data_IF_101543483017
#
_entry.id   IF_101543483017
#
_cell.length_a   1.000
_cell.length_b   1.000
_cell.length_c   1.000
_cell.angle_alpha   90.00
_cell.angle_beta   90.00
_cell.angle_gamma   90.00
#
_symmetry.space_group_name_H-M   'P 1'
#
loop_
_entity.id
_entity.type
_entity.pdbx_description
1 polymer ?
#
# COMPACT_ATOMS: atom_id res chain seq x y z
N UNK A 1 1.87 -14.12 -32.31
CA UNK A 1 1.29 -12.38 -31.84
C UNK A 1 1.88 -11.34 -31.07
N UNK A 2 2.39 -11.58 -29.73
CA UNK A 2 2.99 -11.16 -28.73
C UNK A 2 4.26 -10.48 -29.34
N UNK A 3 5.25 -12.10 -29.85
CA UNK A 3 6.44 -11.20 -30.41
C UNK A 3 6.43 -10.25 -31.47
N UNK A 4 5.47 -9.98 -32.31
CA UNK A 4 5.53 -9.17 -32.96
C UNK A 4 5.05 -8.02 -33.21
N UNK A 5 4.60 -7.42 -31.41
CA UNK A 5 4.25 -6.41 -30.91
C UNK A 5 5.38 -5.52 -30.49
N UNK A 6 6.68 -4.68 -31.52
CA UNK A 6 7.57 -3.87 -30.99
C UNK A 6 7.06 -2.67 -30.89
N UNK A 7 5.82 -2.13 -31.13
CA UNK A 7 5.72 -0.44 -31.77
C UNK A 7 5.60 0.15 -29.73
N UNK A 8 6.40 1.30 -29.72
CA UNK A 8 6.01 1.74 -27.82
C UNK A 8 5.23 2.41 -27.60
N UNK A 9 5.11 2.83 -29.47
CA UNK A 9 3.35 3.71 -28.96
C UNK A 9 1.99 2.56 -29.64
N UNK A 10 2.14 1.77 -29.31
CA UNK A 10 1.48 0.60 -29.22
C UNK A 10 1.66 -0.53 -28.56
N UNK A 11 1.15 -0.39 -27.11
CA UNK A 11 2.41 -1.26 -25.87
C UNK A 11 0.61 -2.01 -25.83
N UNK A 12 1.10 -3.46 -25.42
CA UNK A 12 0.35 -4.48 -25.08
C UNK A 12 0.22 -4.36 -23.70
N UNK A 13 -1.55 -4.26 -23.66
CA UNK A 13 -1.92 -4.38 -22.11
C UNK A 13 -1.79 -5.83 -21.25
N UNK A 14 -1.50 -6.25 -20.36
CA UNK A 14 -1.26 -7.17 -19.49
C UNK A 14 -1.56 -6.55 -18.03
N UNK A 15 -2.15 -7.94 -17.44
CA UNK A 15 -2.85 -7.91 -15.97
C UNK A 15 -2.77 -9.51 -15.68
N UNK A 16 -2.86 -9.47 -14.40
CA UNK A 16 -2.72 -10.73 -13.60
C UNK A 16 -3.98 -10.84 -12.29
N UNK A 17 -4.42 -11.75 -12.66
CA UNK A 17 -5.75 -11.78 -11.83
C UNK A 17 -5.14 -13.21 -10.77
N UNK A 18 -5.94 -12.82 -9.42
CA UNK A 18 -5.53 -13.28 -8.47
C UNK A 18 -6.12 -13.60 -6.91
N UNK A 19 -5.65 -14.48 -5.94
CA UNK A 19 -6.69 -14.53 -4.84
C UNK A 19 -6.45 -13.29 -3.66
N UNK A 20 -5.32 -12.70 -3.50
CA UNK A 20 -5.51 -12.01 -2.75
C UNK A 20 -4.82 -10.19 -3.34
N UNK A 21 -5.05 -9.36 -2.74
CA UNK A 21 -4.03 -8.01 -2.73
C UNK A 21 -3.07 -7.84 -2.09
N UNK A 22 -2.47 -8.79 -0.83
CA UNK A 22 -1.15 -8.96 -0.97
C UNK A 22 -0.22 -9.90 -1.76
N UNK A 23 0.60 -9.49 -2.54
CA UNK A 23 1.40 -10.10 -3.62
C UNK A 23 2.44 -11.26 -2.74
N UNK A 24 2.27 -11.53 -1.97
CA UNK A 24 3.09 -12.44 -1.03
C UNK A 24 2.61 -13.28 -0.79
N UNK A 25 1.32 -13.37 -0.86
CA UNK A 25 0.29 -14.55 -0.19
C UNK A 25 -0.31 -14.80 -1.71
N UNK A 26 -0.58 -13.82 -2.40
CA UNK A 26 -1.53 -14.30 -4.10
C UNK A 26 -1.13 -15.51 -4.67
N UNK A 27 -2.32 -16.14 -4.65
CA UNK A 27 -1.72 -17.08 -5.77
C UNK A 27 -2.66 -16.71 -7.46
N UNK A 28 -1.56 -16.86 -8.33
CA UNK A 28 -1.70 -16.80 -9.53
C UNK A 28 -3.17 -17.29 -10.15
N UNK A 29 -4.56 -16.35 -10.46
CA UNK A 29 -5.77 -17.53 -11.26
C UNK A 29 -5.94 -17.28 -12.49
N UNK A 30 -5.53 -16.17 -13.20
CA UNK A 30 -5.54 -15.93 -14.40
C UNK A 30 -4.89 -14.85 -15.18
N UNK A 31 -4.26 -15.01 -16.70
CA UNK A 31 -3.82 -13.59 -16.88
C UNK A 31 -4.55 -13.32 -18.01
N UNK A 32 -4.53 -12.06 -18.21
CA UNK A 32 -4.83 -11.16 -19.49
C UNK A 32 -4.41 -10.53 -20.15
N UNK A 33 -4.67 -10.19 -21.76
CA UNK A 33 -3.67 -9.50 -22.38
C UNK A 33 -4.11 -8.88 -23.92
N UNK A 34 -4.01 -7.75 -24.11
CA UNK A 34 -4.56 -7.42 -25.14
C UNK A 34 -3.52 -6.45 -26.35
N UNK A 35 -3.57 -6.74 -27.44
CA UNK A 35 -2.74 -5.93 -28.27
C UNK A 35 -3.49 -5.09 -29.06
N UNK A 36 -4.49 -4.82 -29.08
CA UNK A 36 -5.36 -3.85 -30.12
C UNK A 36 -6.41 -3.41 -29.25
N UNK A 37 -7.40 -2.37 -30.19
CA UNK A 37 -8.45 -1.89 -29.83
C UNK A 37 -9.91 -3.20 -29.91
N UNK A 38 -9.58 -3.90 -31.13
CA UNK A 38 -10.84 -4.82 -31.31
C UNK A 38 -11.51 -5.40 -30.14
N UNK A 39 -12.35 -6.25 -30.12
CA UNK A 39 -12.61 -7.57 -29.40
C UNK A 39 -12.39 -8.88 -29.29
N UNK A 40 -11.90 -8.91 -30.55
CA UNK A 40 -11.00 -10.04 -31.20
C UNK A 40 -8.93 -9.93 -30.85
N UNK A 41 -8.66 -8.49 -30.60
CA UNK A 41 -7.71 -8.67 -30.01
C UNK A 41 -7.31 -8.75 -28.34
N UNK A 42 -7.93 -9.28 -27.87
CA UNK A 42 -7.51 -9.59 -26.43
C UNK A 42 -7.79 -11.18 -25.87
N UNK A 43 -6.93 -11.93 -24.88
CA UNK A 43 -7.10 -13.42 -24.17
C UNK A 43 -7.68 -12.74 -23.02
N UNK A 44 -8.14 -14.12 -22.49
CA UNK A 44 -7.85 -14.26 -20.91
C UNK A 44 -7.11 -15.86 -21.18
N UNK A 45 -6.55 -16.03 -20.07
CA UNK A 45 -5.45 -17.43 -19.67
C UNK A 45 -5.75 -17.70 -18.61
N UNK A 46 -6.80 -18.87 -17.98
CA UNK A 46 -7.17 -19.62 -17.00
C UNK A 46 -6.47 -20.43 -16.63
N UNK A 47 -5.33 -20.27 -15.12
CA UNK A 47 -4.55 -20.82 -14.56
C UNK A 47 -4.90 -21.87 -12.70
N UNK A 48 -5.66 -20.98 -12.71
CA UNK A 48 -5.77 -21.55 -11.00
C UNK A 48 -7.81 -21.08 -10.23
N UNK A 49 -8.64 -21.05 -11.61
CA UNK A 49 -10.02 -21.39 -10.81
C UNK A 49 -10.29 -22.54 -10.60
N UNK A 50 -10.82 -22.53 -9.42
CA UNK A 50 -11.67 -23.50 -8.69
C UNK A 50 -12.91 -23.99 -9.76
N UNK A 51 -13.13 -25.24 -10.01
CA UNK A 51 -14.09 -26.13 -10.62
C UNK A 51 -15.53 -25.75 -9.72
N UNK A 52 -16.86 -26.31 -9.73
CA UNK A 52 -17.93 -26.58 -9.17
C UNK A 52 -17.36 -27.60 -8.96
N UNK A 53 -18.50 -28.73 -8.07
CA UNK A 53 -18.40 -29.65 -7.44
C UNK A 53 -18.64 -30.95 -8.04
N UNK A 54 -18.99 -30.58 -9.59
CA UNK A 54 -19.31 -31.63 -10.34
C UNK A 54 -18.00 -31.18 -11.67
N UNK A 55 -17.78 -30.20 -12.04
CA UNK A 55 -16.61 -29.78 -13.43
C UNK A 55 -15.34 -29.38 -12.40
N UNK A 56 -14.19 -29.98 -12.65
CA UNK A 56 -12.87 -28.52 -12.73
C UNK A 56 -13.04 -28.37 -14.10
N UNK A 57 -12.88 -26.58 -14.44
CA UNK A 57 -12.85 -26.33 -15.85
C UNK A 57 -11.10 -26.34 -16.66
N UNK A 58 -10.96 -26.89 -17.52
CA UNK A 58 -9.86 -27.07 -18.50
C UNK A 58 -9.10 -25.78 -18.28
N UNK A 59 -7.73 -25.94 -18.01
CA UNK A 59 -6.71 -25.35 -17.99
C UNK A 59 -5.43 -25.70 -17.84
N UNK A 60 -4.48 -24.34 -18.56
CA UNK A 60 -3.62 -24.55 -18.61
C UNK A 60 -2.33 -24.79 -17.70
N UNK A 61 -1.34 -25.51 -17.43
CA UNK A 61 -0.48 -25.63 -16.23
C UNK A 61 -0.59 -24.38 -15.73
N UNK A 62 0.26 -23.65 -15.33
CA UNK A 62 0.80 -22.20 -14.95
C UNK A 62 2.20 -22.34 -15.19
N UNK A 63 3.18 -23.43 -14.92
CA UNK A 63 4.91 -23.50 -15.10
C UNK A 63 5.05 -23.36 -16.93
N UNK A 64 3.55 -24.37 -17.52
CA UNK A 64 3.82 -24.34 -18.80
C UNK A 64 3.54 -22.96 -19.60
N UNK A 65 2.33 -22.00 -18.82
CA UNK A 65 2.17 -20.60 -19.99
C UNK A 65 3.15 -19.75 -19.04
N UNK A 66 4.07 -19.81 -17.55
CA UNK A 66 4.77 -18.76 -17.55
C UNK A 66 5.76 -19.24 -18.22
N UNK A 67 6.31 -20.47 -18.43
CA UNK A 67 7.55 -20.17 -19.07
C UNK A 67 7.10 -20.20 -20.91
N UNK A 68 6.26 -20.35 -21.41
CA UNK A 68 5.87 -20.04 -22.99
C UNK A 68 5.80 -17.97 -23.12
N UNK A 69 5.32 -17.63 -21.75
CA UNK A 69 5.42 -16.40 -21.69
C UNK A 69 6.64 -15.25 -21.41
N UNK A 70 7.27 -15.99 -20.66
CA UNK A 70 8.66 -15.13 -19.90
C UNK A 70 9.70 -14.92 -21.28
N UNK A 71 9.69 -14.76 -21.99
CA UNK A 71 10.49 -14.20 -23.34
C UNK A 71 9.92 -13.35 -23.84
N UNK A 72 8.62 -13.28 -23.81
CA UNK A 72 8.12 -11.77 -24.38
C UNK A 72 8.59 -10.73 -22.98
N UNK A 73 7.75 -11.45 -21.60
CA UNK A 73 7.52 -10.56 -20.37
C UNK A 73 8.86 -10.45 -20.07
N UNK A 74 9.92 -10.90 -19.86
CA UNK A 74 11.25 -10.91 -19.86
C UNK A 74 12.30 -9.77 -20.93
N UNK A 75 10.96 -9.17 -21.96
CA UNK A 75 12.11 -8.63 -23.12
C UNK A 75 11.35 -7.05 -22.79
N UNK A 76 12.69 -6.23 -22.88
CA UNK A 76 12.32 -4.93 -23.47
C UNK A 76 12.19 -4.21 -24.49
N UNK A 77 12.06 -4.87 -25.23
CA UNK A 77 11.93 -5.22 -27.03
C UNK A 77 10.71 -4.97 -27.35
N UNK A 78 9.84 -5.33 -26.24
CA UNK A 78 8.18 -5.88 -26.53
C UNK A 78 7.41 -4.73 -25.23
N UNK A 79 7.03 -3.47 -25.60
CA UNK A 79 6.43 -2.58 -25.13
C UNK A 79 5.20 -3.26 -24.27
N UNK A 80 5.39 -3.13 -22.76
CA UNK A 80 3.80 -3.01 -22.45
C UNK A 80 2.90 -2.16 -21.71
N UNK A 81 1.97 -2.39 -21.29
CA UNK A 81 0.87 -1.24 -20.52
C UNK A 81 0.18 -2.16 -19.54
N UNK A 82 0.38 -1.55 -18.11
CA UNK A 82 -0.32 -2.09 -16.77
C UNK A 82 -0.87 -1.00 -16.63
N UNK A 83 -1.51 -1.56 -15.55
CA UNK A 83 -2.55 -0.44 -14.54
C UNK A 83 -2.13 -1.19 -13.08
N UNK A 84 -1.14 -0.41 -12.49
CA UNK A 84 -0.26 -0.35 -11.24
C UNK A 84 0.28 -1.91 -11.41
N UNK A 85 1.82 -1.96 -12.30
CA UNK A 85 2.52 -2.99 -12.81
C UNK A 85 3.31 -3.21 -11.39
N UNK A 86 3.07 -2.10 -10.71
CA UNK A 86 4.59 -2.76 -9.62
C UNK A 86 3.51 -4.12 -8.68
N UNK A 87 2.39 -4.29 -8.77
CA UNK A 87 1.76 -5.18 -8.54
C UNK A 87 1.62 -6.62 -9.23
N UNK A 88 1.75 -6.72 -10.68
CA UNK A 88 1.68 -7.75 -11.65
C UNK A 88 3.49 -8.14 -11.39
N UNK A 89 4.13 -6.85 -11.49
CA UNK A 89 5.62 -7.50 -11.36
C UNK A 89 5.95 -8.54 -9.86
N UNK A 90 5.70 -8.12 -8.86
CA UNK A 90 5.59 -8.58 -7.19
C UNK A 90 5.00 -10.27 -7.77
N UNK A 91 4.00 -10.92 -8.22
CA UNK A 91 3.24 -11.76 -8.12
C UNK A 91 4.06 -12.60 -9.23
N UNK A 92 4.52 -11.85 -10.47
CA UNK A 92 5.49 -12.47 -11.69
C UNK A 92 7.11 -12.87 -10.75
N UNK A 93 7.74 -12.30 -10.01
CA UNK A 93 8.75 -12.37 -9.32
C UNK A 93 8.72 -13.44 -8.46
N UNK A 94 7.76 -13.78 -8.04
CA UNK A 94 7.51 -15.39 -7.39
C UNK A 94 7.38 -16.00 -7.48
N UNK A 95 7.13 -16.12 -8.97
CA UNK A 95 7.04 -17.15 -10.16
C UNK A 95 8.77 -17.19 -10.87
N UNK A 96 9.91 -16.68 -10.25
CA UNK A 96 10.72 -16.48 -11.17
C UNK A 96 10.64 -15.66 -12.46
N UNK A 97 10.02 -15.00 -12.72
CA UNK A 97 9.90 -14.44 -14.19
C UNK A 97 10.29 -12.84 -14.31
N UNK A 98 10.84 -11.97 -14.87
CA UNK A 98 11.02 -10.69 -14.96
C UNK A 98 9.93 -10.15 -15.50
N UNK A 99 9.41 -9.18 -15.69
CA UNK A 99 8.51 -8.28 -16.12
C UNK A 99 9.43 -6.87 -16.50
N UNK A 100 9.82 -6.49 -17.55
CA UNK A 100 10.55 -5.47 -18.91
C UNK A 100 9.45 -5.15 -19.94
N UNK A 101 10.34 -4.02 -20.82
CA UNK A 101 9.37 -3.46 -21.40
C UNK A 101 7.68 -2.71 -20.73
N UNK A 102 7.51 -2.18 -19.45
CA UNK A 102 6.81 -1.61 -19.13
C UNK A 102 7.39 -0.12 -19.53
N UNK A 103 5.91 0.40 -20.49
CA UNK A 103 6.38 1.57 -21.21
C UNK A 103 5.62 2.87 -20.75
N UNK A 104 4.17 2.26 -20.28
CA UNK A 104 3.12 3.07 -19.43
C UNK A 104 2.48 2.24 -18.60
N UNK A 105 2.88 2.79 -17.23
CA UNK A 105 1.52 2.14 -16.03
C UNK A 105 0.57 3.36 -16.10
N UNK A 106 -0.53 2.92 -16.34
CA UNK A 106 -1.92 4.09 -16.26
C UNK A 106 -2.03 4.45 -15.02
N UNK A 107 -1.92 4.08 -13.74
CA UNK A 107 -2.02 4.80 -12.81
C UNK A 107 -0.96 5.68 -12.51
N UNK A 108 0.11 5.29 -12.60
CA UNK A 108 1.13 6.51 -12.65
C UNK A 108 0.89 7.82 -13.70
N UNK A 109 0.38 7.24 -14.93
CA UNK A 109 0.15 8.31 -15.86
C UNK A 109 -0.93 9.33 -15.91
N UNK A 110 -2.01 9.03 -14.87
CA UNK A 110 -2.94 9.26 -14.45
C UNK A 110 -2.69 10.23 -12.89
N UNK A 111 -2.08 10.00 -11.96
CA UNK A 111 -1.52 10.41 -11.01
C UNK A 111 -0.80 11.77 -11.73
N UNK A 112 0.17 11.61 -12.61
CA UNK A 112 0.70 12.88 -12.95
C UNK A 112 0.11 13.52 -13.48
N UNK A 113 -1.40 13.71 -14.62
CA UNK A 113 -2.08 14.21 -14.90
C UNK A 113 -2.58 14.96 -14.13
N UNK A 114 -3.54 14.36 -12.71
CA UNK A 114 -4.24 15.17 -11.77
C UNK A 114 -3.79 14.20 -10.32
N UNK A 115 -2.93 14.51 -9.45
CA UNK A 115 -2.32 14.35 -8.42
C UNK A 115 -3.87 14.08 -7.38
N UNK A 116 -4.68 14.60 -7.58
CA UNK A 116 -6.56 14.95 -6.96
C UNK A 116 -7.08 13.87 -6.69
N UNK A 117 -7.12 13.53 -8.25
CA UNK A 117 -7.82 12.51 -8.73
C UNK A 117 -8.13 10.89 -7.97
N UNK A 118 -8.93 10.51 -8.15
CA UNK A 118 -8.71 8.53 -7.70
C UNK A 118 -8.35 8.11 -9.06
N UNK A 119 -7.33 6.97 -8.82
CA UNK A 119 -6.77 6.45 -10.01
C UNK A 119 -7.07 5.14 -10.56
N UNK A 120 -8.12 4.52 -9.76
CA UNK A 120 -8.87 2.95 -10.03
C UNK A 120 -8.93 2.93 -11.38
N UNK A 121 -9.11 1.63 -12.12
CA UNK A 121 -9.62 1.50 -13.51
C UNK A 121 -10.57 1.56 -13.70
N UNK A 122 -11.08 1.08 -12.80
CA UNK A 122 -12.85 1.47 -13.51
C UNK A 122 -13.17 2.94 -13.50
N UNK A 123 -12.96 4.16 -12.64
CA UNK A 123 -12.87 5.37 -12.05
C UNK A 123 -12.40 6.17 -13.44
N UNK A 124 -11.33 5.72 -14.01
CA UNK A 124 -10.66 6.29 -14.96
C UNK A 124 -11.44 5.48 -16.14
N UNK A 125 -12.06 4.70 -16.16
CA UNK A 125 -12.95 3.79 -17.25
C UNK A 125 -14.16 4.98 -17.57
N UNK A 126 -15.01 5.47 -16.61
CA UNK A 126 -16.05 5.72 -16.48
C UNK A 126 -15.80 7.56 -16.50
N UNK A 127 -14.54 8.03 -16.05
CA UNK A 127 -14.00 9.54 -16.56
C UNK A 127 -14.22 9.74 -17.69
N UNK A 128 -13.02 8.90 -18.32
CA UNK A 128 -12.75 8.75 -20.01
C UNK A 128 -13.52 8.06 -20.91
N UNK A 129 -14.16 7.44 -20.80
CA UNK A 129 -15.07 6.72 -21.83
C UNK A 129 -16.68 6.70 -21.67
N UNK A 130 -16.88 7.33 -20.29
CA UNK A 130 -18.50 7.03 -20.02
C UNK A 130 -18.75 5.86 -19.72
N UNK A 131 -17.91 4.76 -19.38
CA UNK A 131 -18.38 3.40 -19.16
C UNK A 131 -18.16 3.07 -17.64
N UNK A 132 -19.01 2.18 -17.29
CA UNK A 132 -18.66 1.66 -15.98
C UNK A 132 -18.10 -0.20 -16.10
N UNK A 133 -17.21 -0.73 -15.65
CA UNK A 133 -16.71 -2.08 -16.07
C UNK A 133 -17.71 -2.68 -14.39
N UNK A 134 -17.66 -4.10 -14.39
CA UNK A 134 -18.28 -4.37 -13.18
C UNK A 134 -17.41 -4.25 -12.08
N UNK A 135 -17.60 -3.64 -11.01
CA UNK A 135 -16.28 -3.85 -10.16
C UNK A 135 -16.09 -5.39 -9.60
N UNK A 136 -15.14 -5.72 -9.15
CA UNK A 136 -14.40 -6.86 -8.33
C UNK A 136 -15.50 -6.88 -7.26
N UNK A 137 -15.97 -6.26 -6.27
CA UNK A 137 -17.16 -6.42 -5.71
C UNK A 137 -18.39 -7.05 -5.72
N UNK A 138 -19.02 -7.16 -7.08
CA UNK A 138 -20.03 -7.63 -7.39
C UNK A 138 -19.85 -8.47 -8.14
N UNK A 139 -18.77 -8.99 -8.26
CA UNK A 139 -18.03 -10.66 -9.00
C UNK A 139 -17.43 -11.43 -8.08
N UNK A 140 -16.98 -11.10 -7.18
CA UNK A 140 -16.15 -12.00 -5.99
C UNK A 140 -17.11 -11.89 -4.93
N UNK A 141 -18.12 -12.66 -4.16
CA UNK A 141 -18.99 -13.04 -3.48
C UNK A 141 -17.48 -12.30 -1.81
N UNK A 142 -18.33 -12.71 -0.45
CA UNK A 142 -17.92 -12.53 0.45
C UNK A 142 -17.35 -13.79 0.57
N UNK A 143 -16.51 -13.65 1.30
CA UNK A 143 -15.78 -14.80 1.59
C UNK A 143 -14.88 -15.21 0.36
N UNK A 144 -14.96 -15.07 -0.51
CA UNK A 144 -14.74 -15.76 -1.97
C UNK A 144 -13.36 -14.73 -2.27
N UNK A 145 -12.84 -16.14 -3.42
CA UNK A 145 -11.59 -15.20 -3.65
C UNK A 145 -12.02 -15.08 -5.44
N UNK A 146 -10.89 -14.32 -6.50
CA UNK A 146 -10.79 -14.61 -8.08
C UNK A 146 -10.95 -15.97 -8.69
N UNK A 147 -10.28 -16.89 -7.86
CA UNK A 147 -10.25 -18.55 -8.44
C UNK A 147 -11.40 -19.51 -7.77
N UNK A 148 -12.92 -18.21 -7.11
CA UNK A 148 -14.32 -19.10 -6.89
C UNK A 148 -14.79 -18.28 -7.87
N UNK A 149 -14.77 -17.67 -9.09
CA UNK A 149 -15.51 -17.05 -10.03
C UNK A 149 -15.49 -17.99 -11.07
N UNK A 150 -16.83 -18.04 -11.76
CA UNK A 150 -16.84 -18.93 -12.80
C UNK A 150 -16.24 -18.45 -14.23
N UNK A 151 -15.51 -19.14 -15.40
CA UNK A 151 -14.21 -19.03 -16.57
C UNK A 151 -15.30 -17.92 -17.41
N UNK A 152 -16.51 -17.70 -17.49
CA UNK A 152 -17.51 -17.13 -18.23
C UNK A 152 -17.21 -15.45 -17.85
N UNK A 153 -17.62 -14.92 -16.58
CA UNK A 153 -17.54 -13.89 -16.04
C UNK A 153 -16.10 -13.48 -15.57
N UNK A 154 -15.18 -14.36 -15.49
CA UNK A 154 -13.60 -13.94 -14.94
C UNK A 154 -12.99 -13.31 -16.24
N UNK A 155 -13.30 -13.81 -17.44
CA UNK A 155 -12.60 -13.81 -18.80
C UNK A 155 -13.51 -12.58 -19.38
N UNK A 156 -14.49 -12.37 -19.14
CA UNK A 156 -15.34 -11.14 -19.06
C UNK A 156 -14.87 -9.86 -18.03
N UNK A 157 -14.52 -9.66 -17.17
CA UNK A 157 -13.88 -8.78 -16.03
C UNK A 157 -12.36 -8.84 -16.77
N UNK A 158 -11.34 -9.62 -16.80
CA UNK A 158 -10.46 -9.31 -16.70
C UNK A 158 -9.98 -8.48 -18.74
N UNK A 159 -11.02 -9.37 -19.44
CA UNK A 159 -10.31 -9.26 -20.92
C UNK A 159 -10.76 -7.73 -20.54
N UNK A 160 -12.24 -7.17 -19.79
CA UNK A 160 -12.38 -5.80 -19.98
C UNK A 160 -11.15 -5.01 -18.81
N UNK A 161 -10.73 -5.14 -18.50
CA UNK A 161 -9.65 -4.51 -17.67
C UNK A 161 -8.41 -4.69 -18.45
N UNK A 162 -7.75 -5.32 -19.28
CA UNK A 162 -7.13 -5.47 -20.02
C UNK A 162 -7.28 -4.59 -21.61
N UNK A 163 -8.35 -4.50 -21.82
CA UNK A 163 -8.90 -3.67 -22.71
C UNK A 163 -8.87 -2.06 -22.61
N UNK A 164 -9.19 -1.65 -21.25
CA UNK A 164 -9.13 -0.60 -20.73
C UNK A 164 -7.98 0.14 -20.44
N UNK A 165 -7.52 -0.77 -19.79
CA UNK A 165 -5.78 -0.57 -19.86
C UNK A 165 -4.91 0.14 -20.84
N UNK A 166 -5.19 -0.90 -22.01
CA UNK A 166 -4.77 -0.74 -23.26
C UNK A 166 -5.59 0.80 -23.91
N UNK A 167 -6.59 1.04 -23.94
CA UNK A 167 -6.78 2.28 -24.18
C UNK A 167 -6.65 3.49 -23.13
N UNK A 168 -6.51 3.43 -22.05
CA UNK A 168 -5.91 4.48 -21.57
C UNK A 168 -4.88 4.57 -21.80
N UNK A 169 -3.92 3.62 -21.66
CA UNK A 169 -2.55 3.85 -22.30
C UNK A 169 -2.46 5.17 -23.17
N UNK A 170 -2.92 4.91 -24.13
CA UNK A 170 -2.82 5.68 -25.65
C UNK A 170 -3.41 6.91 -25.55
N UNK A 171 -4.61 6.81 -24.58
CA UNK A 171 -4.76 7.91 -24.33
C UNK A 171 -4.35 8.78 -23.38
N UNK A 172 -4.11 8.46 -22.04
CA UNK A 172 -3.12 9.18 -20.92
C UNK A 172 -1.86 9.83 -22.03
N UNK A 173 -1.05 9.27 -22.48
CA UNK A 173 0.27 9.14 -22.87
C UNK A 173 -0.23 10.74 -24.01
N UNK A 174 -1.12 10.83 -24.49
CA UNK A 174 -1.46 11.80 -25.78
C UNK A 174 -2.00 13.14 -24.68
N UNK A 175 -2.61 12.98 -23.27
CA UNK A 175 -3.04 13.72 -22.81
C UNK A 175 -2.13 14.09 -21.99
N UNK A 176 -1.04 13.89 -21.39
CA UNK A 176 0.57 14.14 -21.14
C UNK A 176 1.28 14.51 -21.60
N UNK A 177 1.39 14.34 -23.14
CA UNK A 177 1.82 15.38 -23.98
C UNK A 177 1.47 16.79 -24.52
N UNK A 178 -0.06 16.75 -24.22
CA UNK A 178 -0.45 17.94 -24.60
C UNK A 178 -0.43 18.64 -23.46
N UNK A 179 -0.36 18.12 -22.19
CA UNK A 179 -0.29 18.90 -20.98
C UNK A 179 0.67 20.13 -20.99
N UNK A 180 2.01 19.16 -21.29
CA UNK A 180 3.26 20.35 -20.91
C UNK A 180 4.47 19.29 -21.50
N UNK A 181 5.49 20.06 -21.95
CA UNK A 181 6.71 19.16 -22.13
C UNK A 181 7.15 18.55 -21.32
N UNK A 182 7.34 18.60 -20.18
CA UNK A 182 7.84 18.25 -18.81
C UNK A 182 7.05 16.82 -18.15
N UNK A 183 5.73 16.40 -18.40
CA UNK A 183 4.98 15.54 -17.73
C UNK A 183 5.37 14.07 -18.53
N UNK A 184 5.23 13.94 -19.84
CA UNK A 184 5.75 12.78 -20.99
C UNK A 184 7.26 12.16 -20.04
N UNK A 185 8.31 13.18 -20.15
CA UNK A 185 9.13 12.87 -20.05
C UNK A 185 9.61 12.66 -18.34
N UNK A 186 9.17 13.18 -16.99
CA UNK A 186 8.80 12.79 -16.21
C UNK A 186 8.14 11.38 -15.09
N UNK A 187 7.01 11.28 -16.41
CA UNK A 187 6.74 9.36 -16.33
C UNK A 187 7.97 8.66 -16.97
N UNK A 188 8.12 8.53 -18.19
CA UNK A 188 9.25 8.10 -18.53
C UNK A 188 10.79 7.98 -17.54
N UNK A 189 11.10 9.03 -17.13
CA UNK A 189 12.08 8.86 -16.62
C UNK A 189 12.52 8.86 -15.31
N UNK A 190 11.58 9.72 -14.18
CA UNK A 190 11.59 9.14 -13.26
C UNK A 190 10.41 7.90 -12.68
N UNK A 191 8.93 8.27 -12.93
CA UNK A 191 7.97 7.30 -12.26
C UNK A 191 7.89 6.16 -12.69
N UNK A 192 7.81 5.54 -14.03
CA UNK A 192 8.35 4.57 -14.86
C UNK A 192 9.31 3.77 -14.01
N UNK A 193 10.69 4.54 -14.18
CA UNK A 193 11.49 3.66 -13.65
C UNK A 193 11.76 3.19 -12.10
N UNK A 194 10.83 4.24 -11.30
CA UNK A 194 11.06 4.32 -9.67
C UNK A 194 10.47 3.03 -9.48
N UNK A 195 9.33 2.38 -9.57
CA UNK A 195 8.53 1.27 -10.18
C UNK A 195 9.10 -0.23 -9.82
N UNK A 196 9.63 -0.23 -10.36
CA UNK A 196 10.98 -1.77 -10.70
C UNK A 196 11.54 -1.91 -9.02
N UNK A 197 12.35 -0.64 -9.10
CA UNK A 197 13.16 -0.47 -7.75
C UNK A 197 12.20 -0.83 -6.56
N UNK A 198 10.65 0.18 -6.18
CA UNK A 198 9.90 -0.49 -5.60
C UNK A 198 9.77 -1.28 -5.38
N UNK A 199 9.50 -2.32 -6.38
CA UNK A 199 8.66 -3.77 -6.18
C UNK A 199 10.33 -4.67 -6.06
N UNK A 200 11.33 -4.46 -5.93
CA UNK A 200 12.64 -4.72 -5.84
C UNK A 200 12.53 -4.63 -4.27
N UNK A 201 12.68 -3.65 -3.84
CA UNK A 201 12.31 -3.07 -2.01
C UNK A 201 11.61 -3.46 -1.26
N UNK A 202 10.30 -3.42 -1.98
CA UNK A 202 9.34 -4.84 -1.38
C UNK A 202 9.68 -6.24 -1.28
N UNK A 203 9.95 -6.78 -2.41
CA UNK A 203 10.12 -8.22 -2.62
C UNK A 203 11.37 -8.50 -1.79
N UNK A 204 12.21 -7.76 -1.25
CA UNK A 204 13.72 -7.93 -0.23
C UNK A 204 12.84 -7.85 1.00
N UNK A 205 11.97 -7.09 1.14
CA UNK A 205 11.47 -7.00 2.68
C UNK A 205 12.93 -6.33 3.72
N UNK A 206 12.12 -6.50 5.04
CA UNK A 206 12.73 -6.01 6.19
C UNK A 206 12.69 -6.89 7.03
N UNK A 207 13.96 -7.74 8.17
CA UNK A 207 13.81 -8.50 9.07
C UNK A 207 13.77 -7.90 10.21
N UNK A 208 12.78 -8.35 11.33
CA UNK A 208 12.47 -7.83 12.67
C UNK A 208 13.42 -8.99 13.82
N UNK A 209 13.66 -8.21 14.64
CA UNK A 209 13.64 -9.28 15.98
C UNK A 209 12.27 -9.66 16.65
N UNK A 210 11.51 -11.00 15.93
CA UNK A 210 10.29 -11.02 17.10
C UNK A 210 10.61 -11.58 18.59
N UNK A 211 11.96 -12.28 18.60
CA UNK A 211 11.92 -12.07 20.47
C UNK A 211 11.85 -11.00 20.95
N UNK A 212 12.89 -10.26 20.60
CA UNK A 212 12.64 -8.58 21.35
C UNK A 212 11.79 -8.38 21.57
N UNK A 213 10.95 -8.00 20.59
CA UNK A 213 9.57 -7.25 20.18
C UNK A 213 8.44 -7.69 21.16
N UNK A 214 8.73 -8.99 21.28
CA UNK A 214 7.90 -10.17 22.58
C UNK A 214 8.40 -9.26 23.65
N UNK A 215 9.20 -9.22 24.14
CA UNK A 215 10.04 -9.14 25.82
C UNK A 215 9.53 -7.39 25.64
N UNK A 216 9.35 -6.60 24.78
CA UNK A 216 9.43 -5.26 24.61
C UNK A 216 7.74 -5.10 24.69
N UNK A 217 7.12 -5.70 24.23
CA UNK A 217 5.23 -6.26 24.28
C UNK A 217 4.99 -6.14 26.12
N UNK A 218 5.59 -7.12 26.47
CA UNK A 218 5.09 -7.65 27.85
C UNK A 218 5.60 -6.25 28.86
N UNK A 219 7.30 -5.72 29.10
CA UNK A 219 7.38 -4.77 29.79
C UNK A 219 6.48 -3.49 29.39
N UNK A 220 5.99 -3.29 28.35
CA UNK A 220 5.53 -2.13 28.08
C UNK A 220 4.01 -2.36 28.21
N UNK A 221 3.60 -3.39 28.65
CA UNK A 221 2.49 -3.96 29.22
C UNK A 221 2.24 -3.68 30.36
N UNK A 222 3.35 -3.97 30.86
CA UNK A 222 3.77 -3.95 32.62
C UNK A 222 3.51 -2.34 32.79
N UNK A 223 4.26 -1.52 32.41
CA UNK A 223 3.97 0.05 32.68
C UNK A 223 2.81 0.38 32.39
N UNK A 224 1.87 0.15 31.53
CA UNK A 224 0.59 1.03 30.87
C UNK A 224 -0.36 0.46 32.11
N UNK A 225 -0.13 -0.56 32.38
CA UNK A 225 -0.66 -1.18 33.58
C UNK A 225 -0.46 -0.11 34.93
N UNK A 226 0.86 0.29 35.19
CA UNK A 226 1.22 0.89 36.22
C UNK A 226 1.12 2.19 35.71
N UNK A 227 0.99 2.74 34.53
CA UNK A 227 0.22 4.21 34.54
C UNK A 227 -1.34 4.72 34.57
N UNK A 228 -1.95 3.22 34.37
CA UNK A 228 -3.39 3.40 34.61
C UNK A 228 -3.89 3.34 35.92
N UNK A 229 -3.16 2.92 36.46
CA UNK A 229 -3.30 2.78 37.74
C UNK A 229 -3.14 3.92 38.58
N UNK A 230 -1.98 4.82 38.38
CA UNK A 230 -1.54 5.63 39.06
C UNK A 230 -2.34 7.17 38.65
N UNK A 231 -2.74 6.96 36.74
CA UNK A 231 -3.55 8.18 36.91
C UNK A 231 -5.19 8.18 37.41
N UNK A 232 -5.76 6.46 37.54
CA UNK A 232 -6.86 5.98 38.45
C UNK A 232 -6.75 6.99 39.83
N UNK A 233 -5.90 6.78 40.47
CA UNK A 233 -5.20 7.37 41.81
C UNK A 233 -5.06 8.26 42.04
N UNK A 234 -4.48 9.34 40.88
CA UNK A 234 -4.42 10.79 40.32
C UNK A 234 -5.70 11.82 40.65
N UNK A 235 -6.86 10.59 39.93
CA UNK A 235 -7.81 11.34 39.28
C UNK A 235 -8.83 10.75 40.26
N UNK A 236 -8.94 10.08 41.61
CA UNK A 236 -9.56 9.91 42.77
C UNK A 236 -10.89 8.99 42.09
N UNK A 237 -11.04 8.57 41.05
CA UNK A 237 -12.02 7.64 40.38
C UNK A 237 -11.62 6.78 39.18
N UNK A 238 -12.41 5.63 39.28
CA UNK A 238 -12.36 4.80 38.15
C UNK A 238 -12.34 5.78 36.96
N UNK A 239 -11.61 5.54 35.95
CA UNK A 239 -12.00 5.76 34.83
C UNK A 239 -11.48 4.60 33.74
N UNK A 240 -11.97 4.67 31.83
CA UNK A 240 -10.92 4.07 30.69
C UNK A 240 -10.27 5.19 30.14
N UNK A 241 -9.15 4.95 30.53
CA UNK A 241 -8.26 5.80 29.75
C UNK A 241 -8.35 6.26 28.67
N UNK A 242 -8.73 5.16 27.52
CA UNK A 242 -8.54 5.03 26.23
C UNK A 242 -9.81 5.24 25.66
N UNK A 243 -10.88 5.76 26.98
CA UNK A 243 -12.57 6.14 26.36
C UNK A 243 -12.38 7.82 26.05
N UNK A 244 -12.38 8.35 25.15
CA UNK A 244 -12.15 9.77 24.64
C UNK A 244 -13.51 10.71 25.91
N UNK A 245 -14.59 9.97 25.72
CA UNK A 245 -15.48 10.40 26.27
C UNK A 245 -15.58 10.10 27.91
N UNK A 246 -15.14 9.39 28.54
CA UNK A 246 -14.57 9.22 30.02
C UNK A 246 -13.50 10.66 30.48
N UNK A 247 -12.75 10.20 29.43
CA UNK A 247 -11.81 11.48 30.13
C UNK A 247 -12.02 12.67 29.68
N UNK A 248 -12.86 13.16 28.75
CA UNK A 248 -13.42 14.00 28.83
C UNK A 248 -14.60 14.79 30.19
N UNK A 249 -14.94 13.62 30.57
CA UNK A 249 -16.36 13.46 31.36
C UNK A 249 -15.09 14.14 32.74
N UNK A 250 -14.44 13.32 33.07
CA UNK A 250 -13.27 13.58 34.08
C UNK A 250 -12.69 15.15 34.27
N UNK A 251 -12.00 15.31 32.89
CA UNK A 251 -11.26 16.49 33.38
C UNK A 251 -11.88 17.63 33.10
N UNK A 252 -13.43 17.66 32.57
CA UNK A 252 -13.67 18.92 32.46
C UNK A 252 -15.34 19.05 33.01
N UNK A 253 -15.79 17.88 33.77
CA UNK A 253 -17.23 18.06 34.33
C UNK A 253 -16.70 17.45 36.37
N UNK A 254 -15.89 16.37 36.46
CA UNK A 254 -15.21 16.25 37.47
C UNK A 254 -13.99 16.93 38.13
N UNK A 255 -12.92 17.01 37.63
CA UNK A 255 -11.79 17.99 37.84
C UNK A 255 -12.04 19.40 37.35
N UNK A 256 -12.99 19.68 36.41
CA UNK A 256 -13.01 20.82 36.47
C UNK A 256 -12.21 22.40 35.88
N UNK A 257 -11.15 21.27 34.60
CA UNK A 257 -10.51 22.13 34.27
C UNK A 257 -10.67 22.50 33.15
N UNK A 258 -9.98 23.98 32.63
CA UNK A 258 -10.11 24.93 31.75
C UNK A 258 -10.84 24.73 30.60
N UNK A 259 -11.91 24.74 30.18
CA UNK A 259 -12.68 24.29 28.81
C UNK A 259 -12.48 24.82 28.07
N UNK A 260 -12.18 26.51 27.81
CA UNK A 260 -11.31 27.08 26.98
C UNK A 260 -9.72 26.83 26.12
N UNK A 261 -8.92 25.87 27.12
CA UNK A 261 -8.07 24.77 26.28
C UNK A 261 -8.39 23.87 25.30
N UNK A 262 -9.83 23.64 25.56
CA UNK A 262 -10.31 22.33 24.55
C UNK A 262 -11.29 22.96 23.46
N UNK A 263 -11.71 21.96 22.39
CA UNK A 263 -12.82 22.70 21.42
C UNK A 263 -14.08 21.49 21.39
N UNK A 264 -14.92 22.09 21.67
CA UNK A 264 -16.01 20.90 21.57
C UNK A 264 -16.49 20.50 20.29
N UNK A 265 -16.79 18.84 20.64
CA UNK A 265 -16.54 18.13 19.42
C UNK A 265 -18.14 17.69 19.76
N UNK A 266 -18.64 16.96 18.39
CA UNK A 266 -20.07 16.43 18.55
C UNK A 266 -20.25 14.80 19.71
N UNK A 267 -19.43 14.90 20.74
CA UNK A 267 -19.36 13.79 21.43
C UNK A 267 -19.06 14.07 23.08
N UNK A 268 -18.52 15.49 22.93
CA UNK A 268 -18.17 16.44 24.08
C UNK A 268 -17.11 17.44 23.86
N UNK A 269 -16.40 17.42 24.62
CA UNK A 269 -14.90 17.97 24.57
C UNK A 269 -13.79 17.45 24.35
N UNK A 270 -12.67 17.62 23.21
CA UNK A 270 -11.96 16.89 22.48
C UNK A 270 -10.96 16.95 23.49
N UNK A 271 -10.43 15.26 23.72
CA UNK A 271 -9.32 15.37 24.60
C UNK A 271 -8.00 14.88 23.49
N UNK A 272 -7.91 15.28 22.56
CA UNK A 272 -6.73 15.24 21.80
C UNK A 272 -5.15 15.84 22.29
N UNK A 273 -4.08 15.52 22.18
CA UNK A 273 -2.95 15.30 21.94
C UNK A 273 -2.95 17.02 22.69
N UNK A 274 -3.02 17.92 21.57
CA UNK A 274 -2.52 19.15 21.25
C UNK A 274 -3.79 20.00 23.05
N UNK A 275 -4.95 19.52 23.24
CA UNK A 275 -5.31 19.67 24.01
C UNK A 275 -4.81 19.46 25.75
N UNK A 276 -4.39 18.07 25.78
CA UNK A 276 -3.86 17.63 26.81
C UNK A 276 -2.69 18.12 27.43
N UNK A 277 -1.83 18.39 26.44
CA UNK A 277 -0.68 19.32 25.91
C UNK A 277 -0.42 20.59 27.13
N UNK A 278 -1.70 21.24 26.74
CA UNK A 278 -1.91 22.65 27.30
C UNK A 278 -2.78 22.55 28.65
N UNK A 279 -3.52 21.19 28.66
CA UNK A 279 -3.68 21.22 30.25
C UNK A 279 -2.59 20.08 31.19
N UNK A 280 -1.62 20.02 30.55
CA UNK A 280 -0.45 19.17 31.08
C UNK A 280 -0.18 19.48 32.93
N UNK A 281 0.32 20.88 32.79
CA UNK A 281 0.30 21.47 34.22
C UNK A 281 -1.14 21.78 35.23
N UNK A 282 -1.87 21.42 34.62
CA UNK A 282 -3.42 21.90 35.12
C UNK A 282 -3.62 20.76 36.41
N UNK A 283 -3.64 19.26 36.28
CA UNK A 283 -3.83 18.55 36.95
C UNK A 283 -2.71 17.20 36.81
N UNK A 284 -2.20 16.59 37.93
CA UNK A 284 -1.59 15.59 37.97
C UNK A 284 -2.01 14.18 36.58
N UNK A 285 -3.54 13.90 36.81
CA UNK A 285 -3.74 12.85 35.73
C UNK A 285 -3.51 13.52 34.39
N UNK A 286 -3.80 14.47 34.01
CA UNK A 286 -2.85 14.70 32.84
C UNK A 286 -1.60 14.19 32.12
N UNK A 287 -0.67 14.71 32.65
CA UNK A 287 0.77 13.77 32.03
C UNK A 287 0.71 12.17 31.70
N UNK A 288 0.36 11.61 33.13
CA UNK A 288 0.04 10.27 33.18
C UNK A 288 -0.74 9.67 31.63
N UNK A 289 -2.08 10.34 31.71
CA UNK A 289 -2.89 9.67 30.10
C UNK A 289 -2.16 10.32 28.99
N UNK A 290 -1.74 10.99 28.51
CA UNK A 290 -0.59 11.53 27.82
C UNK A 290 0.56 10.24 27.29
N UNK A 291 1.27 10.27 28.51
CA UNK A 291 2.13 8.70 28.31
C UNK A 291 1.27 7.79 27.87
N UNK A 292 0.48 7.63 28.79
CA UNK A 292 -0.12 6.31 28.19
C UNK A 292 -0.64 5.93 26.93
N UNK A 293 -1.24 7.26 26.73
CA UNK A 293 -1.47 7.15 25.29
C UNK A 293 -0.66 7.19 24.10
N UNK A 294 0.89 7.36 24.15
CA UNK A 294 1.82 7.20 23.78
C UNK A 294 2.30 5.75 23.48
N UNK A 295 2.44 5.02 24.62
CA UNK A 295 2.99 4.07 24.83
C UNK A 295 1.88 2.88 24.73
N UNK A 296 1.02 3.51 24.52
CA UNK A 296 -0.44 2.02 24.11
C UNK A 296 -0.40 2.30 22.50
N UNK A 297 -0.47 3.79 21.94
CA UNK A 297 -0.07 3.22 20.26
C UNK A 297 1.05 2.74 19.88
N UNK A 298 2.23 3.03 20.35
CA UNK A 298 3.15 2.47 20.19
C UNK A 298 3.19 1.05 19.99
N UNK A 299 2.69 0.44 21.20
CA UNK A 299 2.59 -0.70 21.44
C UNK A 299 1.57 -1.12 20.25
N UNK A 300 0.58 -0.69 20.03
CA UNK A 300 -0.11 -1.55 19.07
C UNK A 300 -0.04 -1.19 17.98
N UNK A 301 0.90 0.18 17.61
CA UNK A 301 0.94 0.25 15.85
C UNK A 301 1.95 -0.02 15.73
N UNK A 302 3.34 -0.48 16.57
CA UNK A 302 4.58 -1.46 15.78
C UNK A 302 4.83 -2.82 16.06
N UNK A 303 4.76 -2.92 17.76
CA UNK A 303 5.19 -3.72 18.71
C UNK A 303 4.30 -4.90 18.27
N UNK A 304 3.15 -4.99 18.86
CA UNK A 304 2.19 -5.92 18.58
C UNK A 304 1.84 -6.04 17.34
N UNK A 305 2.10 -5.16 16.07
CA UNK A 305 1.24 -5.17 15.26
C UNK A 305 2.99 -6.02 13.70
N UNK A 306 3.79 -5.20 14.11
CA UNK A 306 5.19 -5.78 13.28
C UNK A 306 5.54 -7.41 13.24
N UNK A 307 5.49 -8.30 14.64
CA UNK A 307 5.57 -9.48 14.29
C UNK A 307 4.50 -10.53 13.70
N UNK A 308 3.49 -10.08 13.64
CA UNK A 308 2.36 -10.63 13.08
C UNK A 308 2.35 -10.03 11.22
N UNK A 309 3.35 -9.00 10.72
CA UNK A 309 3.40 -9.23 9.71
C UNK A 309 4.74 -10.09 9.02
N UNK A 310 5.06 -10.38 9.64
CA UNK A 310 6.55 -11.51 8.73
C UNK A 310 5.70 -12.59 8.24
N UNK A 311 6.36 -12.42 7.08
CA UNK A 311 5.97 -13.48 6.25
C UNK A 311 6.72 -15.10 6.66
N UNK A 312 5.86 -15.95 5.95
CA UNK A 312 6.27 -17.20 6.41
C UNK A 312 7.74 -17.97 5.94
N UNK A 313 7.46 -17.71 4.45
CA UNK A 313 8.25 -17.63 3.81
C UNK A 313 9.60 -17.04 3.58
N UNK A 314 9.75 -16.06 3.85
CA UNK A 314 10.49 -14.95 4.13
C UNK A 314 11.22 -14.55 5.05
N UNK A 315 10.69 -15.03 6.36
CA UNK A 315 11.14 -14.81 7.54
C UNK A 315 11.46 -12.63 7.73
N UNK A 316 10.20 -12.44 6.86
CA UNK A 316 10.89 -10.67 6.86
C UNK A 316 9.68 -9.85 6.75
N UNK A 317 8.89 -8.66 7.13
CA UNK A 317 8.22 -7.64 7.16
C UNK A 317 8.21 -7.19 5.30
N UNK A 318 7.40 -6.97 4.75
CA UNK A 318 7.65 -6.52 3.32
C UNK A 318 6.38 -5.08 3.30
N UNK A 319 6.54 -3.66 3.50
CA UNK A 319 5.85 -2.82 3.44
C UNK A 319 5.13 -2.51 1.74
N UNK A 320 4.15 -2.10 1.66
CA UNK A 320 4.25 -1.57 0.11
C UNK A 320 3.87 0.01 -0.14
N UNK A 321 4.91 0.60 -0.90
CA UNK A 321 5.33 1.44 -1.49
C UNK A 321 4.36 2.38 -2.22
N UNK A 322 3.06 3.23 -2.31
CA UNK A 322 3.08 3.98 -3.18
C UNK A 322 3.11 5.25 -3.31
N UNK A 323 3.44 5.23 -4.77
CA UNK A 323 3.75 6.26 -5.38
C UNK A 323 2.90 7.45 -5.48
N UNK A 324 1.20 6.93 -6.04
CA UNK A 324 0.71 7.82 -6.17
C UNK A 324 -0.75 7.96 -5.77
N UNK A 325 -0.22 8.12 -3.85
CA UNK A 325 -1.07 8.73 -3.09
C UNK A 325 -0.83 9.77 -2.26
N UNK A 326 0.20 10.92 -2.38
CA UNK A 326 0.18 12.16 -1.99
C UNK A 326 0.17 13.44 -2.87
N UNK A 327 -0.34 14.19 -2.82
CA UNK A 327 -0.80 15.09 -3.93
C UNK A 327 0.93 16.00 -4.26
N UNK A 328 1.98 15.53 -3.40
CA UNK A 328 3.66 16.29 -3.35
C UNK A 328 4.40 15.15 -4.31
N UNK A 329 3.90 14.22 -4.82
CA UNK A 329 5.10 13.83 -5.58
C UNK A 329 5.91 12.53 -4.25
N UNK A 330 5.72 12.63 -3.05
CA UNK A 330 6.23 11.93 -1.67
C UNK A 330 6.09 9.95 -1.92
N UNK A 331 6.51 9.71 -2.01
CA UNK A 331 6.16 8.23 -1.63
C UNK A 331 4.74 8.44 -0.35
N UNK A 332 4.48 7.08 -0.21
CA UNK A 332 3.98 6.75 1.21
C UNK A 332 4.03 5.22 1.36
N UNK A 333 3.90 4.83 2.71
CA UNK A 333 4.51 3.63 2.93
C UNK A 333 3.12 2.90 3.90
N UNK A 334 2.85 1.76 3.77
CA UNK A 334 1.40 1.07 4.22
C UNK A 334 1.58 -0.06 4.40
N UNK A 335 0.89 -1.24 5.08
CA UNK A 335 0.50 -2.57 5.48
C UNK A 335 2.06 -3.33 5.48
N UNK A 336 3.08 -2.75 6.95
CA UNK A 336 3.05 -1.51 7.53
C UNK A 336 3.45 -0.25 7.35
N UNK A 337 3.19 0.57 8.00
CA UNK A 337 3.81 2.18 7.12
C UNK A 337 4.95 1.89 8.16
N UNK A 338 6.32 1.49 7.64
CA UNK A 338 7.55 2.11 8.38
C UNK A 338 8.09 3.17 8.25
N UNK A 339 7.70 4.35 7.11
CA UNK A 339 7.72 6.05 7.28
C UNK A 339 7.63 6.31 8.47
N UNK A 340 6.38 6.06 9.21
CA UNK A 340 6.62 6.34 10.46
C UNK A 340 6.99 6.06 11.56
N UNK A 341 7.43 5.67 11.54
CA UNK A 341 8.53 4.62 13.19
C UNK A 341 9.07 6.20 13.67
N UNK A 342 8.73 6.39 14.85
CA UNK A 342 8.94 7.33 15.86
C UNK A 342 10.75 7.57 16.01
N UNK A 343 11.52 8.48 15.68
CA UNK A 343 12.81 8.62 16.40
C UNK A 343 13.00 9.38 17.78
N UNK A 344 12.33 10.11 18.74
CA UNK A 344 12.41 10.81 19.31
C UNK A 344 12.12 10.20 20.71
N UNK A 345 11.48 9.88 21.18
CA UNK A 345 11.87 9.27 22.46
C UNK A 345 12.27 7.70 22.51
N UNK A 346 12.83 7.36 23.81
CA UNK A 346 13.88 6.23 24.34
C UNK A 346 13.16 5.23 23.85
N UNK A 347 11.44 5.04 23.79
CA UNK A 347 10.80 3.98 23.20
C UNK A 347 11.04 3.44 21.78
N UNK A 348 10.80 4.70 21.17
CA UNK A 348 10.87 4.86 19.79
C UNK A 348 12.09 4.50 19.56
N UNK A 349 13.14 4.59 19.84
CA UNK A 349 14.71 3.96 19.45
C UNK A 349 14.90 2.50 19.98
N UNK A 350 14.37 2.30 20.80
CA UNK A 350 14.12 0.59 21.29
C UNK A 350 13.07 -0.18 20.09
N UNK A 351 11.95 0.39 19.87
CA UNK A 351 11.41 -0.45 18.40
C UNK A 351 12.38 -0.33 17.20
N UNK A 352 13.38 0.30 17.20
CA UNK A 352 14.62 0.99 15.84
C UNK A 352 15.06 -0.41 15.73
N UNK A 353 15.44 -0.86 17.55
CA UNK A 353 16.70 -1.99 17.27
C UNK A 353 15.65 -3.15 16.78
N UNK A 354 14.90 -3.21 16.62
CA UNK A 354 14.12 -4.61 16.54
C UNK A 354 14.17 -4.85 14.73
N UNK A 355 14.99 -3.36 13.81
CA UNK A 355 15.12 -3.86 12.11
C UNK A 355 16.91 -4.19 12.22
N UNK A 356 16.67 -5.59 11.83
CA UNK A 356 18.08 -6.40 12.24
C UNK A 356 18.36 -6.72 10.24
N UNK A 357 19.88 -6.42 10.14
CA UNK A 357 20.15 -6.98 8.97
C UNK A 357 19.94 -8.26 8.44
N UNK A 358 20.58 -9.08 7.74
CA UNK A 358 20.40 -10.37 7.23
C UNK A 358 21.84 -11.02 8.23
N UNK A 359 22.24 -11.69 8.43
CA UNK A 359 23.43 -12.19 9.27
C UNK A 359 24.45 -11.83 7.84
N UNK A 360 25.72 -11.48 7.99
CA UNK A 360 26.96 -10.81 7.68
C UNK A 360 26.59 -9.45 7.10
N UNK A 361 25.83 -8.91 7.44
CA UNK A 361 25.01 -7.39 6.75
C UNK A 361 25.33 -6.39 7.24
N UNK A 362 25.02 -5.36 7.00
CA UNK A 362 25.56 -4.06 7.93
C UNK A 362 24.02 -3.39 7.22
N UNK A 363 22.88 -2.31 8.25
CA UNK A 363 22.45 -1.90 7.79
C UNK A 363 23.07 -0.07 7.09
N UNK A 364 23.04 -0.19 6.09
CA UNK A 364 23.22 1.19 5.85
C UNK A 364 22.05 2.41 6.27
N UNK A 365 22.36 3.73 6.88
CA UNK A 365 21.35 5.02 6.57
C UNK A 365 22.18 5.93 6.21
N UNK A 366 21.76 6.19 5.01
CA UNK A 366 22.37 7.41 3.82
C UNK A 366 20.79 8.52 3.58
N UNK A 367 21.31 9.74 4.18
CA UNK A 367 19.89 11.04 3.80
C UNK A 367 20.79 12.19 3.50
N UNK A 368 19.94 12.83 2.14
CA UNK A 368 20.88 14.55 2.23
C UNK A 368 20.09 15.19 3.31
N UNK A 369 21.19 16.05 3.32
CA UNK A 369 21.44 17.08 4.43
C UNK A 369 20.62 18.54 3.84
N UNK A 370 19.45 18.95 4.32
CA UNK A 370 18.83 20.54 4.07
C UNK A 370 18.76 19.89 2.42
N UNK A 371 17.97 19.02 1.97
CA UNK A 371 17.50 18.93 0.66
C UNK A 371 16.76 20.23 0.04
N UNK A 372 15.78 20.13 1.14
CA UNK A 372 14.59 21.30 0.98
C UNK A 372 15.39 22.99 0.70
N UNK A 373 16.09 23.12 1.38
CA UNK A 373 16.75 24.41 1.32
C UNK A 373 17.48 24.59 0.38
N UNK A 374 18.31 23.41 -0.43
CA UNK A 374 19.12 23.57 -1.29
C UNK A 374 18.45 22.95 -2.79
N UNK A 375 17.36 22.99 -2.72
CA UNK A 375 16.06 23.54 -3.48
C UNK A 375 15.50 24.52 -3.96
N UNK A 376 15.37 25.13 -2.62
CA UNK A 376 14.88 26.71 -2.88
C UNK A 376 15.91 27.13 -2.82
N UNK A 377 17.07 27.39 -2.66
CA UNK A 377 18.30 28.28 -2.91
C UNK A 377 18.29 27.93 -4.67
N UNK A 378 18.18 26.82 -5.60
CA UNK A 378 18.27 26.87 -6.67
C UNK A 378 17.28 27.44 -7.31
N UNK A 379 16.14 27.19 -7.00
CA UNK A 379 14.86 28.04 -7.43
C UNK A 379 14.90 29.81 -7.18
N UNK A 380 15.42 30.21 -6.29
CA UNK A 380 15.42 31.20 -6.06
C UNK A 380 16.67 32.35 -6.42
#
# INVERSE_FOLDING_TARGET
RLMACTDSSLPVAFDTETTDLNPFRAELVGIGICWGEALDALAYIPLGHKGSEDSSPEQLPLETVLTALAPWLASSNHPKALQNAKYDRLILLRHGVALEGVVIDTLLADYLRDAAAKHGLELMAEREFGFQPTAFTDLVGKKQTFADVPLEPASLYCGMDVHVTHRLALLLRRQLEAMGPQLLPLLEQVEQPLEPVLARMESTGIRIDVPYLQGLSEEMGSTLQQLESDAKAAAGVDFNLASPKQLGELLFDTLGLDRKKSRRTKTGFSTDATVLEKLGNDHPVVPLVLEHRVLSKLKSTYIDALPQLVEAETGRVHTDFNQAVTATGRLSSSNPNLQNIPVRTEYSRRIRKAFLPQEGWTLLSADYSQIELRILTHLS
#
